data_IF_042885967551
#
_entry.id   IF_042885967551
#
_cell.length_a   1.000
_cell.length_b   1.000
_cell.length_c   1.000
_cell.angle_alpha   90.00
_cell.angle_beta   90.00
_cell.angle_gamma   90.00
#
_symmetry.space_group_name_H-M   'P 1'
#
loop_
_entity.id
_entity.type
_entity.pdbx_description
1 polymer ?
#
# COMPACT_ATOMS: atom_id res chain seq x y z
N UNK A 1 1.99 26.04 -18.66
CA UNK A 1 1.94 24.98 -19.10
C UNK A 1 3.20 24.88 -19.74
N UNK A 2 4.17 25.68 -19.52
CA UNK A 2 5.20 25.49 -19.90
C UNK A 2 6.64 24.10 -19.52
N UNK A 3 6.19 23.08 -18.34
CA UNK A 3 6.85 22.62 -17.29
C UNK A 3 7.21 21.53 -17.63
N UNK A 4 6.72 20.98 -18.66
CA UNK A 4 6.62 19.42 -19.06
C UNK A 4 8.02 18.96 -19.47
N UNK A 5 8.96 19.86 -19.79
CA UNK A 5 10.43 19.64 -20.69
C UNK A 5 11.70 19.42 -20.48
N UNK A 6 11.59 19.22 -19.65
CA UNK A 6 13.03 19.18 -18.67
C UNK A 6 13.54 18.00 -19.28
N UNK A 7 15.18 17.75 -19.30
CA UNK A 7 16.02 16.99 -20.01
C UNK A 7 15.70 15.65 -18.78
N UNK A 8 15.22 14.68 -18.82
CA UNK A 8 15.45 13.92 -17.81
C UNK A 8 16.63 12.89 -17.37
N UNK A 9 17.24 13.92 -16.53
CA UNK A 9 18.59 13.50 -15.98
C UNK A 9 17.87 12.39 -14.56
N UNK A 10 19.37 11.21 -14.25
CA UNK A 10 18.95 10.52 -13.32
C UNK A 10 19.61 11.43 -11.93
N UNK A 11 19.05 10.48 -10.83
CA UNK A 11 19.69 10.62 -9.70
C UNK A 11 20.54 9.59 -9.40
N UNK A 12 22.20 9.68 -9.31
CA UNK A 12 22.95 8.83 -9.10
C UNK A 12 23.06 8.58 -7.56
N UNK A 13 22.26 8.25 -6.97
CA UNK A 13 22.24 8.52 -5.39
C UNK A 13 21.85 6.72 -5.30
N UNK A 14 23.17 5.86 -4.09
CA UNK A 14 23.09 4.43 -3.80
C UNK A 14 21.81 4.11 -3.42
N UNK A 15 20.93 5.14 -2.14
CA UNK A 15 19.47 4.77 -1.79
C UNK A 15 18.54 4.50 -2.75
N UNK A 16 18.36 5.48 -4.36
CA UNK A 16 17.78 5.67 -4.93
C UNK A 16 17.60 3.91 -5.88
N UNK A 17 18.90 3.80 -6.13
CA UNK A 17 19.05 1.97 -6.86
C UNK A 17 18.56 1.02 -5.82
N UNK A 18 19.12 0.92 -4.55
CA UNK A 18 18.41 0.07 -3.72
C UNK A 18 17.04 -0.12 -3.73
N UNK A 19 16.32 1.35 -3.80
CA UNK A 19 14.49 1.46 -3.60
C UNK A 19 14.31 0.43 -4.73
N UNK A 20 14.50 0.87 -6.15
CA UNK A 20 14.69 0.73 -7.25
C UNK A 20 14.31 -0.88 -7.54
N UNK A 21 15.48 -1.58 -7.08
CA UNK A 21 15.62 -3.19 -7.64
C UNK A 21 14.61 -3.44 -6.35
N UNK A 22 14.17 -2.80 -5.13
CA UNK A 22 13.19 -3.32 -4.47
C UNK A 22 12.18 -3.73 -4.37
N UNK A 23 11.80 -2.64 -5.12
CA UNK A 23 10.41 -2.02 -5.70
C UNK A 23 10.16 -2.57 -6.89
N UNK A 24 10.79 -3.09 -7.86
CA UNK A 24 10.76 -3.91 -8.66
C UNK A 24 10.41 -5.12 -8.24
N UNK A 25 11.52 -5.73 -7.54
CA UNK A 25 10.95 -7.51 -7.03
C UNK A 25 9.16 -7.48 -6.35
N UNK A 26 9.30 -6.18 -5.71
CA UNK A 26 7.82 -6.14 -5.15
C UNK A 26 6.78 -6.18 -6.22
N UNK A 27 6.81 -5.32 -7.04
CA UNK A 27 5.70 -5.16 -8.11
C UNK A 27 6.16 -6.72 -9.16
N UNK A 28 7.14 -7.15 -9.34
CA UNK A 28 6.96 -8.17 -10.26
C UNK A 28 6.09 -9.05 -9.51
N UNK A 29 6.05 -9.54 -7.92
CA UNK A 29 5.79 -10.12 -7.17
C UNK A 29 4.27 -9.87 -6.96
N UNK A 30 4.21 -8.64 -7.31
CA UNK A 30 2.30 -8.33 -6.90
C UNK A 30 1.79 -8.30 -8.34
N UNK A 31 2.41 -8.13 -9.24
CA UNK A 31 1.71 -8.69 -10.60
C UNK A 31 1.34 -10.13 -10.64
N UNK A 32 2.49 -11.15 -10.51
CA UNK A 32 2.13 -12.73 -10.58
C UNK A 32 1.11 -12.82 -9.85
N UNK A 33 1.13 -12.11 -8.28
CA UNK A 33 0.28 -12.73 -7.85
C UNK A 33 -1.64 -11.96 -8.24
N UNK A 34 -1.53 -11.02 -8.92
CA UNK A 34 -2.39 -10.43 -9.53
C UNK A 34 -3.02 -11.06 -10.70
N UNK A 35 -2.61 -11.36 -11.62
CA UNK A 35 -2.99 -12.35 -11.93
C UNK A 35 -3.09 -14.11 -11.74
N UNK A 36 -2.28 -14.42 -11.12
CA UNK A 36 -2.80 -15.76 -10.65
C UNK A 36 -4.24 -15.67 -9.70
N UNK A 37 -4.08 -14.24 -9.25
CA UNK A 37 -5.72 -14.59 -8.41
C UNK A 37 -6.68 -14.77 -9.62
N UNK A 38 -6.57 -13.82 -10.55
CA UNK A 38 -7.55 -13.65 -11.80
C UNK A 38 -7.56 -15.09 -12.36
N UNK A 39 -6.81 -15.64 -13.14
CA UNK A 39 -6.87 -16.47 -13.52
C UNK A 39 -7.55 -17.71 -12.38
N UNK A 40 -7.48 -17.96 -11.63
CA UNK A 40 -8.37 -18.85 -10.67
C UNK A 40 -9.62 -18.32 -10.42
N UNK A 41 -9.63 -17.19 -10.48
CA UNK A 41 -11.57 -16.75 -10.27
C UNK A 41 -11.70 -17.14 -11.48
N UNK A 42 -11.48 -17.03 -12.92
CA UNK A 42 -11.94 -17.49 -14.06
C UNK A 42 -12.04 -18.59 -14.47
N UNK A 43 -10.85 -19.23 -13.90
CA UNK A 43 -11.20 -20.97 -14.27
C UNK A 43 -11.98 -21.72 -13.54
N UNK A 44 -12.12 -21.07 -11.96
CA UNK A 44 -12.88 -22.14 -10.50
C UNK A 44 -14.00 -21.75 -10.97
N UNK A 45 -14.41 -21.03 -11.37
CA UNK A 45 -15.76 -20.08 -10.57
C UNK A 45 -16.64 -19.52 -9.45
N UNK A 46 -15.08 -19.55 -8.75
CA UNK A 46 -15.34 -19.25 -7.77
C UNK A 46 -15.94 -17.85 -7.07
N UNK A 47 -17.01 -17.44 -7.00
CA UNK A 47 -17.90 -16.30 -6.64
C UNK A 47 -17.75 -16.22 -5.08
N UNK A 48 -16.27 -15.80 -4.97
CA UNK A 48 -16.38 -14.99 -3.48
C UNK A 48 -16.96 -13.51 -3.39
N UNK A 49 -17.92 -13.27 -2.42
CA UNK A 49 -18.60 -11.79 -2.44
C UNK A 49 -17.75 -10.99 -2.27
N UNK A 50 -16.47 -11.41 -1.36
CA UNK A 50 -15.52 -10.00 -1.29
C UNK A 50 -14.14 -9.91 -2.38
N UNK A 51 -14.70 -10.48 -3.51
CA UNK A 51 -13.05 -10.81 -4.79
C UNK A 51 -12.94 -9.06 -4.76
N UNK A 52 -13.53 -8.10 -5.05
CA UNK A 52 -13.68 -6.97 -5.46
C UNK A 52 -12.59 -6.11 -4.75
N UNK A 53 -12.70 -6.45 -3.27
CA UNK A 53 -11.42 -5.89 -2.68
C UNK A 53 -10.30 -6.27 -2.50
N UNK A 54 -10.10 -7.56 -2.75
CA UNK A 54 -8.80 -8.06 -2.74
C UNK A 54 -8.40 -7.65 -3.88
N UNK A 55 -8.86 -7.06 -4.77
CA UNK A 55 -8.40 -6.67 -6.31
C UNK A 55 -8.15 -5.36 -6.24
N UNK A 56 -8.69 -4.51 -5.14
CA UNK A 56 -8.72 -3.25 -5.04
C UNK A 56 -7.68 -3.07 -4.20
N UNK A 57 -7.07 -3.96 -2.85
CA UNK A 57 -6.16 -3.66 -2.47
C UNK A 57 -4.57 -4.43 -2.91
N UNK A 58 -4.75 -4.78 -4.38
CA UNK A 58 -3.84 -5.50 -4.81
C UNK A 58 -3.49 -4.41 -5.69
N UNK A 59 -4.36 -3.65 -6.49
CA UNK A 59 -3.88 -2.34 -7.31
C UNK A 59 -3.30 -1.56 -6.62
N UNK A 60 -3.50 -0.90 -5.08
CA UNK A 60 -3.04 -0.24 -4.30
C UNK A 60 -1.70 -0.55 -3.81
N UNK A 61 -1.80 -1.79 -3.44
CA UNK A 61 -0.10 -2.42 -3.42
C UNK A 61 0.55 -2.12 -4.49
N UNK A 62 0.61 -2.51 -5.66
CA UNK A 62 0.85 -2.30 -7.03
C UNK A 62 1.41 -0.58 -7.28
N UNK A 63 0.11 0.36 -7.03
CA UNK A 63 0.55 1.83 -7.34
C UNK A 63 1.95 1.86 -6.29
N UNK A 64 1.56 1.52 -4.82
CA UNK A 64 2.86 1.38 -3.73
C UNK A 64 4.21 1.41 -4.40
N UNK A 65 4.00 0.26 -5.03
CA UNK A 65 5.43 0.12 -5.48
C UNK A 65 5.47 0.88 -6.56
N UNK A 66 4.80 1.31 -7.53
CA UNK A 66 5.03 1.84 -8.74
C UNK A 66 5.59 3.36 -8.40
N UNK A 67 5.00 4.02 -7.06
CA UNK A 67 5.13 5.37 -6.83
C UNK A 67 6.90 5.27 -6.35
N UNK A 68 7.32 4.42 -5.93
CA UNK A 68 8.90 4.69 -5.71
C UNK A 68 9.65 4.94 -6.48
N UNK A 69 8.99 4.43 -7.85
CA UNK A 69 9.81 5.19 -9.22
C UNK A 69 9.80 6.85 -9.52
N UNK A 70 9.33 7.25 -8.59
CA UNK A 70 8.59 9.05 -9.04
C UNK A 70 10.25 9.71 -8.21
N UNK A 71 10.84 8.81 -7.38
CA UNK A 71 12.65 9.39 -7.24
C UNK A 71 13.18 9.27 -7.84
N UNK A 72 13.15 8.07 -8.94
CA UNK A 72 14.36 8.48 -10.23
C UNK A 72 14.59 9.30 -11.10
N UNK A 73 13.92 10.42 -11.64
CA UNK A 73 14.45 11.54 -11.96
C UNK A 73 14.35 13.21 -11.20
N UNK A 74 15.11 13.40 -12.04
CA UNK A 74 15.80 14.51 -11.35
C UNK A 74 15.00 15.54 -11.11
N UNK A 75 14.59 15.74 -9.52
CA UNK A 75 13.75 16.88 -9.34
C UNK A 75 13.28 18.20 -10.37
N UNK A 76 12.06 17.72 -10.01
CA UNK A 76 11.33 18.71 -11.06
C UNK A 76 10.07 18.90 -10.42
N UNK A 77 8.86 20.41 -11.29
CA UNK A 77 7.93 21.23 -9.85
C UNK A 77 6.50 19.37 -10.01
N UNK A 78 7.00 18.52 -11.18
CA UNK A 78 6.11 17.30 -11.21
C UNK A 78 6.40 16.36 -10.34
N UNK A 79 7.64 16.15 -9.89
CA UNK A 79 8.27 15.09 -9.53
C UNK A 79 7.71 15.48 -7.89
N UNK A 80 8.80 16.84 -7.66
CA UNK A 80 8.07 17.30 -6.36
C UNK A 80 6.86 17.30 -5.56
N UNK A 81 5.63 17.28 -6.86
CA UNK A 81 4.51 17.51 -6.57
C UNK A 81 3.86 16.05 -6.19
N UNK A 82 4.20 14.68 -7.09
CA UNK A 82 4.19 13.50 -6.83
C UNK A 82 4.64 12.89 -5.76
N UNK A 83 5.85 13.19 -4.80
CA UNK A 83 6.16 12.96 -3.67
C UNK A 83 5.78 13.35 -2.70
N UNK A 84 5.08 14.53 -2.67
CA UNK A 84 4.10 15.51 -1.90
C UNK A 84 2.80 14.25 -1.52
N UNK A 85 2.40 14.19 -2.73
CA UNK A 85 0.79 13.73 -2.75
C UNK A 85 0.74 11.88 -2.85
N UNK A 86 1.30 11.02 -3.76
CA UNK A 86 1.35 9.74 -4.42
C UNK A 86 1.44 9.02 -2.98
N UNK A 87 2.50 9.41 -2.20
CA UNK A 87 2.62 8.43 -0.70
C UNK A 87 1.07 8.53 -0.23
N UNK A 88 0.89 9.47 -0.02
CA UNK A 88 -0.48 9.84 0.75
C UNK A 88 -1.64 8.60 0.69
N UNK A 89 -1.71 9.15 -0.85
CA UNK A 89 -2.81 8.07 -1.64
C UNK A 89 -2.59 6.87 -1.44
N UNK A 90 -1.14 6.26 -1.83
CA UNK A 90 -1.19 5.15 -1.91
C UNK A 90 -1.69 4.37 0.19
N UNK A 91 -0.94 4.82 0.62
CA UNK A 91 -1.36 4.42 1.93
C UNK A 91 -2.70 4.70 2.39
N UNK A 92 -3.38 5.58 1.76
CA UNK A 92 -4.99 5.69 2.20
C UNK A 92 -5.94 4.42 1.82
N UNK A 93 -5.38 4.36 0.29
CA UNK A 93 -5.89 3.28 -0.04
C UNK A 93 -5.56 1.68 0.51
N UNK A 94 -4.23 1.71 1.02
CA UNK A 94 -4.20 0.41 1.57
C UNK A 94 -4.43 0.09 2.93
N UNK A 95 -4.74 1.22 3.75
CA UNK A 95 -5.47 1.21 5.04
C UNK A 95 -6.97 1.26 5.15
N UNK A 96 -7.40 2.07 3.90
CA UNK A 96 -9.21 1.46 4.02
C UNK A 96 -9.51 0.21 3.27
N UNK A 97 -8.44 -0.16 2.68
CA UNK A 97 -8.51 -1.90 2.23
C UNK A 97 -8.86 -2.58 3.32
N UNK A 98 -7.61 -2.77 4.40
CA UNK A 98 -7.19 -3.77 5.43
C UNK A 98 -8.33 -2.69 6.42
N UNK A 99 -9.13 -1.71 6.30
CA UNK A 99 -10.30 -1.98 7.63
C UNK A 99 -11.07 -2.08 7.52
N UNK A 100 -11.37 -2.54 5.70
CA UNK A 100 -12.69 -3.03 5.02
C UNK A 100 -12.46 -4.51 5.25
N UNK A 101 -11.69 -4.96 4.90
CA UNK A 101 -11.19 -6.62 5.27
C UNK A 101 -11.27 -6.98 6.86
N UNK A 102 -10.93 -6.15 7.47
CA UNK A 102 -11.11 -6.53 8.89
C UNK A 102 -12.47 -6.37 9.51
N UNK A 103 -13.22 -5.15 8.61
CA UNK A 103 -14.75 -5.48 9.23
C UNK A 103 -15.44 -6.10 8.62
N UNK A 104 -15.58 -6.64 7.43
CA UNK A 104 -15.81 -7.94 7.19
C UNK A 104 -15.90 -9.07 8.06
N UNK A 105 -14.61 -9.29 8.53
CA UNK A 105 -14.08 -10.45 9.24
C UNK A 105 -15.25 -10.54 10.42
N UNK A 106 -15.32 -9.04 11.26
CA UNK A 106 -15.86 -8.76 12.35
C UNK A 106 -17.32 -9.32 11.77
N UNK A 107 -18.22 -8.42 11.21
CA UNK A 107 -19.52 -8.19 10.86
C UNK A 107 -19.77 -9.96 10.66
N UNK A 108 -18.85 -10.78 9.64
CA UNK A 108 -19.35 -12.05 9.51
C UNK A 108 -19.42 -13.09 10.92
N UNK A 109 -18.28 -12.61 11.75
CA UNK A 109 -18.47 -13.53 12.99
C UNK A 109 -19.76 -12.91 13.55
N UNK A 110 -20.35 -11.98 13.60
CA UNK A 110 -21.67 -11.50 13.94
C UNK A 110 -23.08 -11.91 13.27
N UNK A 111 -22.65 -12.57 12.21
CA UNK A 111 -23.94 -13.07 11.11
C UNK A 111 -24.15 -12.25 10.56
N UNK A 112 -23.62 -10.79 10.58
CA UNK A 112 -24.02 -9.60 10.03
C UNK A 112 -23.46 -9.21 8.49
N UNK A 113 -24.14 -9.18 7.71
CA UNK A 113 -23.69 -8.67 6.20
C UNK A 113 -23.88 -7.21 6.17
N UNK A 114 -22.84 -6.63 5.30
CA UNK A 114 -22.53 -6.05 4.81
C UNK A 114 -22.64 -5.65 3.71
N UNK A 115 -23.62 -5.12 2.63
CA UNK A 115 -23.63 -5.28 1.03
C UNK A 115 -22.30 -4.42 0.62
N UNK A 116 -22.06 -4.86 -0.74
CA UNK A 116 -20.73 -4.61 -1.15
C UNK A 116 -21.27 -2.91 -1.66
N UNK A 117 -22.26 -2.53 -2.15
CA UNK A 117 -22.05 -1.25 -2.28
C UNK A 117 -21.65 -0.41 -1.08
N UNK A 118 -22.21 -0.71 0.37
CA UNK A 118 -21.66 -0.09 1.61
C UNK A 118 -20.04 -0.21 1.17
N UNK A 119 -19.90 -0.92 1.10
CA UNK A 119 -18.23 -1.04 1.10
C UNK A 119 -17.28 -0.54 0.39
N UNK A 120 -17.98 0.08 -1.00
CA UNK A 120 -17.02 0.48 -1.71
C UNK A 120 -17.61 1.81 -1.81
N UNK A 121 -18.50 2.77 -1.29
CA UNK A 121 -18.73 3.81 -0.54
C UNK A 121 -18.01 4.44 0.35
N UNK A 122 -17.78 3.09 1.16
CA UNK A 122 -16.84 3.49 2.84
C UNK A 122 -15.25 3.44 2.24
N UNK A 123 -15.10 2.84 0.93
CA UNK A 123 -13.79 2.72 0.60
C UNK A 123 -13.25 4.15 0.06
N UNK A 124 -14.40 4.45 -1.28
CA UNK A 124 -13.99 5.65 -2.01
C UNK A 124 -14.32 6.50 -0.67
N UNK A 125 -15.09 6.89 0.31
CA UNK A 125 -15.04 7.85 1.01
C UNK A 125 -13.91 8.08 1.82
N UNK A 126 -13.41 7.18 2.69
CA UNK A 126 -12.25 7.17 3.19
C UNK A 126 -10.47 7.25 2.59
N UNK A 127 -10.30 7.28 1.27
CA UNK A 127 -9.63 7.39 0.13
C UNK A 127 -9.97 8.98 -0.33
N UNK A 128 -11.08 9.62 -0.51
CA UNK A 128 -11.22 10.71 -0.96
C UNK A 128 -11.11 11.78 -0.22
N UNK A 129 -10.96 11.21 1.41
CA UNK A 129 -10.70 12.23 2.85
C UNK A 129 -9.18 12.70 1.78
N UNK A 130 -8.18 11.87 1.81
CA UNK A 130 -6.79 12.13 1.80
C UNK A 130 -6.60 12.61 0.33
N UNK A 131 -7.48 12.46 -0.33
CA UNK A 131 -7.10 13.51 -1.88
C UNK A 131 -7.49 14.80 -1.57
N UNK A 132 -9.08 14.99 -0.97
CA UNK A 132 -8.72 16.43 -0.90
C UNK A 132 -7.61 16.79 0.39
N UNK A 133 -7.24 16.18 1.28
CA UNK A 133 -5.99 17.07 2.16
C UNK A 133 -4.83 16.90 1.25
N UNK A 134 -4.55 15.91 0.46
CA UNK A 134 -3.12 16.27 -0.30
C UNK A 134 -3.23 17.53 -1.46
N UNK A 135 -4.22 17.33 -1.84
CA UNK A 135 -4.95 18.12 -2.98
C UNK A 135 -4.70 20.11 -2.30
N UNK A 136 -5.07 19.99 -1.34
CA UNK A 136 -5.14 21.45 -0.17
C UNK A 136 -3.67 21.54 0.05
N UNK A 137 -2.88 20.58 0.42
CA UNK A 137 -1.83 21.21 0.77
C UNK A 137 -1.20 21.28 -0.88
N UNK A 138 -1.45 21.08 -1.94
CA UNK A 138 -0.82 21.04 -3.11
C UNK A 138 -1.02 22.68 -3.47
N UNK A 139 -2.04 23.35 -3.47
CA UNK A 139 -2.60 24.40 -3.66
C UNK A 139 -2.52 25.90 -2.64
N UNK A 140 -2.16 25.02 -1.32
CA UNK A 140 -1.72 25.97 -0.63
C UNK A 140 -0.27 26.48 -0.29
N UNK A 141 0.60 25.27 -0.62
CA UNK A 141 2.20 25.69 -0.55
C UNK A 141 2.43 24.40 -1.84
N UNK A 142 2.79 25.49 -3.22
CA UNK A 142 3.17 24.86 -4.39
C UNK A 142 4.52 24.31 -4.38
N UNK A 143 4.98 23.41 -4.91
CA UNK A 143 5.94 22.45 -5.36
C UNK A 143 7.01 23.21 -6.25
N UNK A 144 8.05 23.90 -5.22
CA UNK A 144 9.19 24.40 -5.45
C UNK A 144 10.60 23.38 -5.83
N UNK A 145 11.62 23.92 -6.32
CA UNK A 145 12.86 23.07 -6.75
C UNK A 145 13.62 24.06 -5.88
N UNK A 146 14.36 23.52 -4.94
CA UNK A 146 15.56 23.96 -4.46
C UNK A 146 16.78 23.94 -4.87
N UNK A 147 17.68 24.60 -5.08
CA UNK A 147 19.23 24.22 -5.14
C UNK A 147 19.96 24.59 -3.89
N UNK A 148 20.32 23.39 -3.21
CA UNK A 148 21.26 23.38 -1.98
C UNK A 148 22.91 23.05 -2.07
N UNK A 149 23.84 24.00 -1.78
CA UNK A 149 25.01 23.89 -2.63
C UNK A 149 25.29 23.49 -0.78
N UNK A 150 26.59 22.35 -0.94
CA UNK A 150 27.12 21.65 0.17
C UNK A 150 28.26 22.37 -0.10
N UNK A 151 29.20 22.19 1.37
CA UNK A 151 29.99 22.98 1.99
C UNK A 151 31.05 22.83 0.92
N UNK A 152 31.59 21.44 0.20
CA UNK A 152 32.26 21.04 -0.69
C UNK A 152 32.03 21.77 -2.23
N UNK A 153 31.12 22.69 -2.02
CA UNK A 153 31.00 23.49 -3.60
C UNK A 153 30.05 22.63 -4.40
N UNK A 154 29.50 21.33 -4.30
CA UNK A 154 28.67 20.60 -4.93
C UNK A 154 27.24 21.34 -5.01
N UNK A 155 26.65 21.32 -6.15
CA UNK A 155 25.14 21.53 -6.16
C UNK A 155 24.32 20.60 -6.14
N UNK A 156 23.59 20.61 -5.38
CA UNK A 156 22.06 19.80 -5.76
C UNK A 156 20.72 20.14 -5.94
N UNK A 157 19.78 19.71 -6.61
CA UNK A 157 18.69 19.74 -6.66
C UNK A 157 17.38 19.01 -5.64
N UNK A 158 17.20 19.88 -4.64
CA UNK A 158 16.15 19.61 -4.01
C UNK A 158 14.87 19.96 -4.15
N UNK A 159 13.52 19.34 -3.09
CA UNK A 159 12.41 19.63 -3.56
C UNK A 159 11.99 20.57 -2.34
N UNK A 160 12.03 21.77 -2.20
CA UNK A 160 11.77 22.82 -0.85
C UNK A 160 10.93 21.75 -0.02
N UNK A 161 10.37 21.09 -0.06
CA UNK A 161 8.93 20.56 0.63
C UNK A 161 9.42 20.16 2.16
N UNK A 162 9.40 20.27 3.07
CA UNK A 162 10.18 20.06 4.98
C UNK A 162 8.71 18.73 4.75
N UNK A 163 9.82 17.71 5.63
CA UNK A 163 9.26 16.46 5.98
C UNK A 163 8.23 16.86 6.96
N UNK A 164 7.99 17.62 7.95
CA UNK A 164 7.41 18.19 9.11
C UNK A 164 5.87 18.71 8.31
N UNK A 165 5.66 19.37 7.05
CA UNK A 165 4.71 18.85 6.18
C UNK A 165 3.83 17.90 5.73
N UNK A 166 5.01 17.54 5.03
CA UNK A 166 4.32 15.98 4.79
C UNK A 166 3.87 15.56 6.03
N UNK A 167 4.95 15.21 7.20
CA UNK A 167 3.76 14.39 8.30
C UNK A 167 2.65 14.81 8.52
N UNK A 168 2.71 16.16 9.06
CA UNK A 168 0.86 17.07 9.08
C UNK A 168 0.06 16.61 8.05
N UNK A 169 0.38 16.33 6.74
CA UNK A 169 0.00 16.04 5.45
C UNK A 169 -0.91 14.73 5.86
N UNK A 170 -0.34 14.08 6.68
CA UNK A 170 -0.78 12.62 6.87
C UNK A 170 -1.12 11.89 8.21
N UNK A 171 -1.34 13.23 9.34
CA UNK A 171 -2.38 13.10 10.46
C UNK A 171 -3.82 12.27 10.27
N UNK A 172 -4.33 12.23 9.20
CA UNK A 172 -5.39 11.12 8.61
C UNK A 172 -5.16 9.82 8.65
N UNK A 173 -3.73 9.48 8.16
CA UNK A 173 -3.31 8.20 8.07
C UNK A 173 -3.32 7.67 9.35
N UNK A 174 -2.62 8.24 10.29
CA UNK A 174 -2.08 7.86 11.82
C UNK A 174 -3.42 7.75 12.50
N UNK A 175 -4.21 8.45 12.32
CA UNK A 175 -5.80 8.05 12.71
C UNK A 175 -6.41 6.84 12.44
N UNK A 176 -6.31 6.55 10.48
CA UNK A 176 -6.78 5.13 10.00
C UNK A 176 -5.76 4.29 10.82
N UNK A 177 -4.74 4.33 10.93
CA UNK A 177 -3.58 3.63 11.18
C UNK A 177 -4.25 3.20 13.17
N UNK A 178 -4.91 3.85 13.74
CA UNK A 178 -5.28 3.91 15.00
C UNK A 178 -6.75 2.67 14.71
N UNK A 179 -7.45 3.46 14.48
CA UNK A 179 -8.76 2.46 13.72
C UNK A 179 -8.52 1.58 13.63
N UNK A 180 -7.57 0.81 12.68
CA UNK A 180 -7.00 -0.49 12.13
C UNK A 180 -6.87 -1.18 13.20
N UNK A 181 -5.74 -0.55 14.26
CA UNK A 181 -5.58 -1.01 15.86
C UNK A 181 -6.60 -1.59 16.70
N UNK A 182 -7.78 -1.07 16.75
CA UNK A 182 -8.81 -1.26 17.29
C UNK A 182 -9.39 -1.84 16.78
N UNK A 183 -9.64 -2.26 15.17
CA UNK A 183 -11.09 -2.97 15.03
C UNK A 183 -9.80 -4.27 14.85
N UNK A 184 -8.75 -4.55 14.37
CA UNK A 184 -7.46 -5.68 14.52
C UNK A 184 -7.87 -6.41 15.61
N UNK A 185 -7.23 -5.68 16.47
CA UNK A 185 -7.91 -6.26 18.43
C UNK A 185 -9.05 -6.83 18.17
N UNK A 186 -9.83 -6.29 18.08
CA UNK A 186 -11.26 -6.59 18.36
C UNK A 186 -11.57 -8.10 17.63
N UNK A 187 -11.09 -8.02 16.19
CA UNK A 187 -11.44 -8.85 14.93
C UNK A 187 -10.79 -10.31 15.60
N UNK A 188 -9.53 -9.94 16.36
CA UNK A 188 -8.66 -11.47 16.65
C UNK A 188 -9.49 -11.57 17.70
N UNK A 189 -10.25 -11.24 19.03
CA UNK A 189 -11.15 -11.85 20.06
C UNK A 189 -12.74 -12.26 19.41
N UNK A 190 -13.17 -11.78 18.38
CA UNK A 190 -14.27 -11.76 18.18
C UNK A 190 -14.46 -13.41 16.88
N UNK A 191 -13.10 -13.38 16.33
CA UNK A 191 -13.11 -14.62 15.34
C UNK A 191 -12.82 -15.45 15.38
N UNK A 192 -13.89 -16.80 15.05
CA UNK A 192 -13.40 -18.25 15.30
C UNK A 192 -12.70 -18.85 14.00
N UNK A 193 -14.03 -18.79 13.08
CA UNK A 193 -13.60 -19.47 11.89
C UNK A 193 -12.27 -18.78 10.65
N UNK A 194 -12.25 -17.12 11.09
CA UNK A 194 -10.72 -16.85 10.16
C UNK A 194 -9.89 -16.42 11.01
N UNK A 195 -9.72 -17.19 12.44
CA UNK A 195 -9.17 -16.68 12.84
C UNK A 195 -7.01 -16.39 12.56
N UNK A 196 -6.67 -17.10 12.25
CA UNK A 196 -5.62 -17.42 11.52
C UNK A 196 -5.02 -16.16 10.67
N UNK A 197 -6.60 -15.47 9.98
CA UNK A 197 -6.34 -14.13 8.63
C UNK A 197 -6.65 -12.86 9.76
N UNK A 198 -7.32 -13.10 11.07
CA UNK A 198 -7.70 -11.28 11.78
C UNK A 198 -5.86 -11.88 12.81
N UNK A 199 -5.56 -12.79 12.92
CA UNK A 199 -4.33 -12.85 13.72
C UNK A 199 -3.15 -12.13 12.75
N UNK A 200 -2.65 -12.93 11.53
CA UNK A 200 -2.00 -12.00 10.54
C UNK A 200 -1.86 -10.81 10.28
N UNK A 201 -3.63 -10.13 9.92
CA UNK A 201 -3.70 -8.95 10.25
C UNK A 201 -3.30 -8.28 11.61
N UNK A 202 -3.92 -8.49 12.30
CA UNK A 202 -3.24 -7.79 13.97
C UNK A 202 -2.26 -7.76 13.48
N UNK A 203 -0.53 -8.86 13.49
CA UNK A 203 0.70 -8.60 13.27
C UNK A 203 0.82 -7.52 12.27
N UNK A 204 0.38 -7.79 10.91
CA UNK A 204 0.34 -6.83 9.94
C UNK A 204 0.27 -5.15 10.25
N UNK A 205 -0.66 -4.95 11.21
CA UNK A 205 -1.19 -3.15 11.58
C UNK A 205 -0.08 -3.37 12.71
N UNK A 206 0.33 -4.15 13.65
CA UNK A 206 1.35 -4.38 14.85
C UNK A 206 2.50 -3.24 14.31
N UNK A 207 2.77 -4.10 13.13
CA UNK A 207 4.82 -3.78 12.57
C UNK A 207 4.08 -2.15 12.19
N UNK A 208 2.74 -2.37 11.07
CA UNK A 208 3.00 -0.76 10.93
C UNK A 208 3.46 0.33 11.71
N UNK A 209 2.62 0.43 12.34
CA UNK A 209 3.26 1.39 13.63
C UNK A 209 4.18 1.69 13.99
N UNK A 210 5.61 0.50 14.31
CA UNK A 210 6.89 1.05 14.36
C UNK A 210 7.64 1.40 12.98
N UNK A 211 6.74 0.89 12.16
CA UNK A 211 7.73 1.46 10.92
C UNK A 211 7.78 3.14 10.42
N UNK A 212 6.15 3.07 10.93
CA UNK A 212 5.60 4.58 10.90
C UNK A 212 6.47 5.27 11.50
N UNK A 213 6.81 5.15 12.90
CA UNK A 213 7.10 5.89 13.77
C UNK A 213 9.19 6.15 13.36
N UNK A 214 9.24 5.22 13.04
CA UNK A 214 10.81 4.77 12.79
C UNK A 214 10.98 5.78 11.27
N UNK A 215 10.47 5.65 10.59
CA UNK A 215 10.71 6.44 9.04
C UNK A 215 10.54 8.01 9.91
N UNK A 216 9.56 8.45 10.49
CA UNK A 216 9.30 9.87 10.70
C UNK A 216 10.31 10.45 11.82
N UNK A 217 10.54 9.63 12.59
CA UNK A 217 11.45 9.93 13.48
C UNK A 217 13.15 9.97 13.08
N UNK A 218 13.66 9.17 11.82
CA UNK A 218 14.80 9.05 11.26
C UNK A 218 14.96 10.50 10.14
N UNK A 219 13.82 10.81 9.88
CA UNK A 219 13.80 12.43 8.52
C UNK A 219 13.55 13.08 9.43
N UNK A 220 13.03 13.37 11.03
CA UNK A 220 13.09 14.77 11.19
C UNK A 220 13.76 14.90 12.25
N UNK A 221 15.07 14.29 12.93
CA UNK A 221 15.92 14.18 14.06
C UNK A 221 17.29 14.22 13.33
N UNK A 222 17.67 13.68 12.07
CA UNK A 222 18.74 13.09 12.00
C UNK A 222 19.73 14.56 11.33
N UNK A 223 21.34 14.11 11.50
CA UNK A 223 22.09 15.49 12.08
C UNK A 223 22.19 15.18 9.71
N UNK A 224 21.86 16.83 9.34
CA UNK A 224 21.77 16.12 8.02
C UNK A 224 20.35 15.91 7.21
N UNK A 225 19.68 16.80 7.68
CA UNK A 225 17.35 16.85 7.87
C UNK A 225 17.60 16.86 5.85
N UNK A 226 17.77 17.45 5.53
CA UNK A 226 17.74 17.53 4.17
C UNK A 226 18.52 16.19 3.23
N UNK A 227 19.07 15.82 3.31
CA UNK A 227 19.57 14.31 2.91
C UNK A 227 18.95 13.04 3.11
N UNK A 228 17.82 12.91 4.54
CA UNK A 228 17.25 11.87 4.98
C UNK A 228 16.10 11.54 4.40
N UNK A 229 15.49 13.10 4.19
CA UNK A 229 14.05 13.04 4.13
C UNK A 229 12.95 12.21 3.45
N UNK A 230 13.46 12.25 1.73
CA UNK A 230 13.39 11.67 0.87
C UNK A 230 13.48 10.17 0.90
N UNK A 231 14.64 9.57 1.20
CA UNK A 231 14.94 8.43 1.91
C UNK A 231 14.03 7.44 2.67
N UNK A 232 13.33 8.48 3.99
CA UNK A 232 13.10 7.59 5.02
C UNK A 232 11.37 7.74 4.19
N UNK A 233 11.03 8.61 3.43
CA UNK A 233 9.79 8.58 2.99
C UNK A 233 9.65 7.35 2.13
N UNK A 234 10.50 6.98 1.19
CA UNK A 234 10.17 6.22 0.23
C UNK A 234 10.56 5.07 0.49
N UNK A 235 11.30 4.55 1.78
CA UNK A 235 11.22 3.11 2.48
C UNK A 235 10.54 2.85 3.22
N UNK A 236 10.10 4.04 3.84
CA UNK A 236 8.73 3.84 5.04
C UNK A 236 7.44 3.58 4.11
N UNK A 237 7.81 3.92 2.69
CA UNK A 237 5.92 3.11 1.93
C UNK A 237 6.57 1.73 1.63
N UNK A 238 8.04 1.63 1.14
CA UNK A 238 8.25 0.86 0.40
C UNK A 238 7.96 -0.75 1.67
N UNK A 239 8.45 -0.25 3.05
CA UNK A 239 8.46 -1.22 3.99
C UNK A 239 6.61 -1.79 4.52
N UNK A 240 6.12 -0.80 4.29
CA UNK A 240 4.91 -1.03 4.64
C UNK A 240 4.14 -1.53 3.62
N UNK A 241 4.03 -1.38 2.39
CA UNK A 241 3.61 -2.23 1.20
C UNK A 241 4.27 -3.41 1.40
N UNK A 242 6.05 -3.54 1.74
CA UNK A 242 5.63 -5.23 1.16
C UNK A 242 5.16 -6.18 2.74
N UNK A 243 4.98 -5.48 3.57
CA UNK A 243 4.70 -5.98 4.84
C UNK A 243 3.29 -6.46 4.69
N UNK A 244 2.44 -5.61 3.78
CA UNK A 244 1.13 -5.83 3.57
C UNK A 244 0.50 -6.99 2.56
N UNK A 245 2.12 -7.26 1.66
CA UNK A 245 2.44 -7.99 0.39
C UNK A 245 2.22 -9.47 1.24
N UNK A 246 3.39 -9.20 2.29
CA UNK A 246 4.01 -11.29 2.77
C UNK A 246 3.04 -10.86 4.16
N UNK A 247 2.34 -10.74 4.96
CA UNK A 247 1.31 -11.24 5.42
C UNK A 247 0.07 -10.78 5.23
N UNK A 248 -0.82 -10.29 4.18
CA UNK A 248 -1.51 -10.49 4.33
C UNK A 248 -2.56 -11.19 2.68
N UNK A 249 -1.41 -10.65 1.91
CA UNK A 249 -1.50 -11.21 0.55
C UNK A 249 -0.82 -13.39 0.57
N UNK A 250 0.07 -13.06 0.12
CA UNK A 250 0.96 -14.46 0.62
C UNK A 250 -0.25 -15.60 0.73
N UNK A 251 -0.42 -15.17 2.31
CA UNK A 251 -1.08 -16.51 3.08
C UNK A 251 -2.36 -16.59 2.63
N UNK A 252 -2.85 -15.66 1.98
CA UNK A 252 -4.17 -15.93 1.10
C UNK A 252 -3.78 -16.92 -0.20
N UNK A 253 -2.74 -16.29 -1.05
CA UNK A 253 -2.72 -17.09 -2.07
C UNK A 253 -2.68 -18.63 -1.68
N UNK A 254 -1.36 -19.01 -0.77
CA UNK A 254 -1.21 -19.99 -0.20
C UNK A 254 -2.41 -20.72 -0.14
N UNK A 255 -3.40 -20.36 0.74
CA UNK A 255 -4.46 -21.27 0.83
C UNK A 255 -5.55 -21.06 -0.38
N UNK A 256 -5.22 -20.44 -1.42
CA UNK A 256 -6.21 -20.62 -2.76
C UNK A 256 -5.67 -21.40 -3.30
N UNK A 257 -4.66 -21.83 -3.55
CA UNK A 257 -3.48 -22.71 -3.81
C UNK A 257 -4.00 -24.06 -3.56
N UNK A 258 -4.00 -24.40 -2.22
CA UNK A 258 -3.97 -25.94 -1.23
C UNK A 258 -5.66 -25.74 -1.78
N UNK A 259 -6.69 -24.69 -1.49
CA UNK A 259 -8.10 -24.99 -1.88
C UNK A 259 -8.62 -25.80 -3.30
N UNK A 260 -8.02 -24.98 -4.34
CA UNK A 260 -7.51 -25.62 -6.14
C UNK A 260 -7.58 -26.69 -6.44
N UNK A 261 -6.15 -27.09 -5.64
CA UNK A 261 -6.02 -29.16 -5.79
C UNK A 261 -7.06 -29.68 -5.23
N UNK A 262 -7.50 -29.25 -3.70
CA UNK A 262 -9.00 -30.28 -3.72
C UNK A 262 -9.82 -30.09 -4.16
N UNK A 263 -10.45 -29.23 -5.07
CA UNK A 263 -11.60 -28.96 -5.94
C UNK A 263 -11.31 -29.86 -6.88
N UNK A 264 -10.06 -29.47 -7.40
CA UNK A 264 -9.68 -30.60 -8.94
C UNK A 264 -9.52 -31.93 -8.40
N UNK A 265 -9.19 -32.48 -7.67
CA UNK A 265 -9.23 -34.10 -7.16
C UNK A 265 -10.45 -33.97 -6.72
N UNK A 266 -11.59 -33.62 -6.90
CA UNK A 266 -13.38 -34.00 -6.34
C UNK A 266 -13.73 -34.08 -7.24
N UNK A 267 -13.69 -32.66 -8.24
CA UNK A 267 -14.11 -33.00 -9.75
C UNK A 267 -13.75 -34.03 -10.55
N UNK A 268 -12.61 -34.42 -10.60
CA UNK A 268 -11.67 -35.43 -11.35
C UNK A 268 -12.52 -36.81 -10.55
N UNK A 269 -12.92 -37.28 -9.54
CA UNK A 269 -13.34 -38.01 -8.35
C UNK A 269 -14.81 -38.52 -9.34
N UNK A 270 -15.72 -37.54 -9.37
CA UNK A 270 -16.77 -37.43 -9.42
C UNK A 270 -17.10 -37.34 -11.01
N UNK A 271 -15.97 -37.39 -11.58
CA UNK A 271 -16.08 -37.57 -13.33
C UNK A 271 -15.82 -38.88 -13.32
N UNK A 272 -14.86 -39.37 -12.44
CA UNK A 272 -14.68 -41.15 -12.70
C UNK A 272 -15.58 -41.57 -12.51
N UNK A 273 -16.63 -41.19 -10.98
CA UNK A 273 -17.70 -42.38 -10.75
C UNK A 273 -18.93 -42.50 -12.09
N UNK A 274 -18.98 -40.77 -12.50
CA UNK A 274 -20.11 -40.57 -13.54
C UNK A 274 -19.69 -41.47 -14.43
N UNK A 275 -18.31 -42.11 -15.14
CA UNK A 275 -18.11 -42.80 -16.28
C UNK A 275 -17.74 -44.39 -15.75
N UNK A 276 -18.38 -44.94 -15.11
CA UNK A 276 -18.43 -46.24 -14.53
C UNK A 276 -19.76 -46.79 -13.46
N UNK A 277 -20.78 -45.99 -14.20
CA UNK A 277 -22.48 -46.10 -14.28
C UNK A 277 -22.48 -46.28 -15.16
#
# INVERSE_FOLDING_TARGET
MAAFFAPIGFRDEIWVTVLIVLASIGLVITLGLWVFTLYKIIRLDIKTRNLWLSQVLLLFVCLSYGTCFIWIPTPNTATCAAIRFLPGVCYAGLFAGLLLKTLNIITEARHVYVPGYVQVTLFTALVTVQLVIGSQWLILVPPAVVVFVYDNGSERLLCSSSLEEIILSFVYLLLLVFVLCVTTSAARRRTVIHREEAFLLSVCVGFIIPIWVAWSLLGTVGTGRLAYEDPCLAFGLLATTSLVLILVFLPRARRLSKLSRTLHHVTFGEAQYAIRK
#
